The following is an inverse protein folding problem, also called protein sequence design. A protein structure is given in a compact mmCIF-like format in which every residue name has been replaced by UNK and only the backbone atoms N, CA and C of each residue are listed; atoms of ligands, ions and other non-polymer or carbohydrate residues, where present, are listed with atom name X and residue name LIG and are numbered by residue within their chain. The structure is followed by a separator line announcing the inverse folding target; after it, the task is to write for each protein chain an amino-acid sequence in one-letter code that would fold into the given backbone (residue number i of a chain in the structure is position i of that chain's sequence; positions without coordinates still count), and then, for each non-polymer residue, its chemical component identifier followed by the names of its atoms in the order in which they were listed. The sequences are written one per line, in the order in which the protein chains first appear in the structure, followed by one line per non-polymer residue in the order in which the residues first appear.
data_IF_323742488029
#
_entry.id   IF_323742488029
#
_cell.length_a   1.000
_cell.length_b   1.000
_cell.length_c   1.000
_cell.angle_alpha   90.00
_cell.angle_beta   90.00
_cell.angle_gamma   90.00
#
_symmetry.space_group_name_H-M   'P 1'
#
loop_
_entity.id
_entity.type
_entity.pdbx_description
1 polymer ?
#
# COMPACT_ATOMS: atom_id res chain seq x y z
N UNK A 1 2.43 12.07 -7.76
CA UNK A 1 1.95 10.33 -8.15
C UNK A 1 1.93 9.71 -7.31
N UNK A 2 1.19 8.54 -7.11
CA UNK A 2 1.60 7.61 -6.64
C UNK A 2 0.89 6.05 -7.54
N UNK A 3 2.43 5.54 -7.91
CA UNK A 3 2.50 4.23 -8.27
C UNK A 3 2.64 3.47 -7.36
N UNK A 4 1.77 2.04 -7.56
CA UNK A 4 1.41 0.68 -6.75
C UNK A 4 1.65 -0.24 -7.28
N UNK A 5 2.77 -1.29 -6.84
CA UNK A 5 2.73 -2.25 -7.77
C UNK A 5 2.30 -3.49 -6.22
N UNK A 6 1.88 -4.50 -6.77
CA UNK A 6 1.70 -5.72 -6.16
C UNK A 6 1.78 -7.18 -7.18
N UNK A 7 2.69 -7.22 -6.54
CA UNK A 7 3.21 -8.72 -6.79
C UNK A 7 2.67 -10.08 -6.78
N UNK A 8 1.15 -10.10 -6.66
CA UNK A 8 0.58 -11.31 -6.45
C UNK A 8 -1.32 -10.88 -6.17
N UNK A 9 -2.28 -11.43 -5.61
CA UNK A 9 -3.58 -11.20 -5.60
C UNK A 9 -3.66 -10.29 -4.87
N UNK A 10 -4.50 -8.94 -4.99
CA UNK A 10 -5.53 -8.35 -4.37
C UNK A 10 -6.77 -8.75 -3.84
N UNK A 11 -7.29 -8.79 -2.53
CA UNK A 11 -8.51 -8.80 -1.89
C UNK A 11 -8.85 -7.73 -0.78
N UNK A 12 -9.87 -7.29 -1.37
CA UNK A 12 -10.31 -5.75 -0.63
C UNK A 12 -11.65 -5.97 -0.21
N UNK A 13 -12.57 -7.29 0.38
CA UNK A 13 -14.01 -7.98 -0.19
C UNK A 13 -14.39 -7.33 1.72
N UNK A 14 -13.84 -6.23 2.11
CA UNK A 14 -14.29 -6.29 3.44
C UNK A 14 -14.19 -4.59 4.11
N UNK A 15 -14.92 -3.95 4.97
CA UNK A 15 -14.20 -2.62 4.87
C UNK A 15 -14.57 -1.86 4.32
N UNK A 16 -13.92 -0.67 4.69
CA UNK A 16 -13.92 0.76 3.47
C UNK A 16 -12.29 1.20 2.86
N UNK A 17 -11.73 0.21 3.36
CA UNK A 17 -10.32 0.71 2.81
C UNK A 17 -10.17 0.69 0.95
N UNK A 18 -9.64 2.24 1.04
CA UNK A 18 -9.80 2.54 -0.96
C UNK A 18 -7.94 2.59 -0.96
N UNK A 19 -7.97 2.63 -2.33
CA UNK A 19 -6.55 2.57 -3.09
C UNK A 19 -6.54 3.63 -3.75
N UNK A 20 -4.80 3.85 -3.63
CA UNK A 20 -4.25 4.78 -4.76
C UNK A 20 -5.08 6.58 -4.18
N UNK A 21 -4.27 7.90 -4.24
CA UNK A 21 -4.45 8.85 -3.93
C UNK A 21 -5.50 9.49 -4.69
N UNK A 22 -6.45 10.30 -3.95
CA UNK A 22 -7.36 11.11 -4.65
C UNK A 22 -6.73 12.26 -4.98
N UNK A 23 -5.60 12.67 -4.65
CA UNK A 23 -5.23 13.90 -4.52
C UNK A 23 -4.11 13.77 -5.83
N UNK A 24 -2.96 12.86 -6.05
CA UNK A 24 -2.22 12.55 -6.79
C UNK A 24 -2.79 11.11 -7.62
N UNK A 25 -3.72 10.90 -8.20
CA UNK A 25 -4.05 9.33 -8.61
C UNK A 25 -2.05 8.94 -9.82
N UNK A 26 -1.88 7.74 -9.31
CA UNK A 26 -0.62 7.39 -10.56
C UNK A 26 -1.51 5.82 -11.24
N UNK A 27 -0.46 5.21 -11.35
CA UNK A 27 -0.81 3.35 -11.33
C UNK A 27 -1.19 2.71 -10.24
N UNK A 28 -2.03 1.88 -10.34
CA UNK A 28 -1.88 0.29 -9.69
C UNK A 28 -1.32 -0.96 -10.55
N UNK A 29 -0.31 -1.74 -10.00
CA UNK A 29 -0.41 -2.36 -10.77
C UNK A 29 -0.20 -3.75 -10.26
N UNK A 30 -0.95 -4.96 -10.65
CA UNK A 30 -1.02 -6.21 -9.66
C UNK A 30 -0.98 -7.63 -10.86
N UNK A 31 -0.26 -8.42 -10.44
CA UNK A 31 0.36 -9.47 -10.82
C UNK A 31 -0.64 -10.75 -10.82
N UNK A 32 -1.36 -10.25 -9.76
CA UNK A 32 -2.56 -11.54 -9.71
C UNK A 32 -3.99 -10.96 -10.16
N UNK A 33 -4.92 -11.27 -9.47
CA UNK A 33 -6.38 -11.21 -9.65
C UNK A 33 -6.80 -10.12 -8.75
N UNK A 34 -7.78 -9.52 -8.63
CA UNK A 34 -7.75 -8.02 -7.92
C UNK A 34 -9.54 -8.53 -7.85
N UNK A 35 -9.74 -8.91 -6.53
CA UNK A 35 -11.13 -8.82 -5.84
C UNK A 35 -11.65 -7.42 -5.13
N UNK A 36 -13.11 -7.13 -5.59
CA UNK A 36 -13.66 -6.10 -5.04
C UNK A 36 -14.77 -5.95 -4.97
N UNK A 37 -15.13 -7.15 -4.09
CA UNK A 37 -16.93 -7.37 -4.22
C UNK A 37 -17.38 -7.12 -2.85
N UNK A 38 -17.11 -6.59 -1.69
CA UNK A 38 -18.06 -6.10 -0.55
C UNK A 38 -17.24 -4.77 -0.08
N UNK A 39 -18.20 -4.04 0.38
CA UNK A 39 -17.96 -2.54 0.57
C UNK A 39 -17.31 -1.68 -0.41
N UNK A 40 -18.31 -0.37 0.27
CA UNK A 40 -17.96 1.14 -0.92
C UNK A 40 -16.43 1.38 -0.42
N UNK A 41 -15.79 1.38 -1.09
CA UNK A 41 -14.39 1.77 -1.25
C UNK A 41 -14.15 2.66 -2.47
N UNK A 42 -12.72 3.60 -2.36
CA UNK A 42 -12.87 4.07 -3.47
C UNK A 42 -11.17 3.97 -4.30
N UNK A 43 -11.17 3.56 -5.44
CA UNK A 43 -9.85 3.40 -6.04
C UNK A 43 -9.56 4.22 -7.19
N UNK A 44 -8.52 4.89 -6.83
CA UNK A 44 -8.30 5.88 -7.69
C UNK A 44 -6.18 5.56 -8.33
N UNK A 45 -6.29 6.07 -9.47
CA UNK A 45 -5.65 5.69 -10.66
C UNK A 45 -6.14 4.77 -11.00
N UNK A 46 -5.31 4.54 -12.52
CA UNK A 46 -5.58 3.66 -13.56
C UNK A 46 -4.71 2.47 -13.09
N UNK A 47 -5.51 1.14 -13.06
CA UNK A 47 -5.35 -0.16 -12.84
C UNK A 47 -5.28 -0.96 -13.31
N UNK A 48 -3.99 -1.90 -13.60
CA UNK A 48 -3.79 -2.49 -14.65
C UNK A 48 -3.27 -4.34 -13.33
N UNK A 49 -4.00 -5.30 -14.41
CA UNK A 49 -4.34 -6.42 -13.46
C UNK A 49 -4.16 -7.81 -14.16
N UNK A 50 -3.05 -8.62 -14.29
CA UNK A 50 -2.79 -9.68 -14.65
C UNK A 50 -3.32 -10.75 -14.81
N UNK A 51 -4.43 -11.00 -13.89
CA UNK A 51 -5.18 -12.02 -13.57
C UNK A 51 -7.04 -11.38 -14.09
N UNK A 52 -7.87 -11.92 -13.52
CA UNK A 52 -9.16 -11.69 -13.21
C UNK A 52 -9.41 -10.70 -12.36
N UNK A 53 -10.33 -9.98 -12.70
CA UNK A 53 -10.85 -8.61 -12.13
C UNK A 53 -12.39 -8.97 -11.57
N UNK A 54 -12.98 -9.06 -10.03
CA UNK A 54 -14.52 -9.08 -9.62
C UNK A 54 -14.55 -8.21 -9.62
N UNK A 55 -15.56 -7.11 -9.35
CA UNK A 55 -16.15 -6.09 -9.38
C UNK A 55 -17.82 -5.87 -8.81
N UNK A 56 -18.27 -5.59 -7.45
CA UNK A 56 -18.95 -4.73 -7.07
C UNK A 56 -19.86 -3.86 -6.36
N UNK A 57 -18.95 -3.71 -5.07
CA UNK A 57 -19.35 -2.43 -4.72
C UNK A 57 -18.34 -1.32 -4.71
N UNK A 58 -17.63 -1.39 -5.13
CA UNK A 58 -16.17 -0.58 -5.50
C UNK A 58 -16.77 0.88 -6.52
N UNK A 59 -15.98 2.02 -6.06
CA UNK A 59 -16.18 3.05 -6.63
C UNK A 59 -14.88 2.85 -7.92
N UNK A 60 -14.79 3.05 -8.81
CA UNK A 60 -13.63 3.42 -9.59
C UNK A 60 -13.47 4.67 -10.48
N UNK A 61 -12.44 5.14 -10.14
CA UNK A 61 -12.11 6.70 -10.55
C UNK A 61 -11.16 6.69 -11.89
N UNK A 62 -10.29 5.75 -11.98
CA UNK A 62 -9.38 5.45 -13.55
C UNK A 62 -9.86 4.29 -14.06
N UNK A 63 -9.16 4.42 -15.44
CA UNK A 63 -9.38 3.16 -16.18
C UNK A 63 -9.01 1.53 -15.83
N UNK A 64 -9.55 0.37 -16.09
CA UNK A 64 -8.51 -0.62 -15.41
C UNK A 64 -8.71 -1.42 -16.63
N UNK A 65 -7.35 -2.21 -16.54
CA UNK A 65 -7.18 -2.78 -17.87
C UNK A 65 -7.01 -4.45 -16.82
N UNK A 66 -7.42 -5.45 -17.95
CA UNK A 66 -7.83 -6.71 -17.04
C UNK A 66 -7.04 -7.75 -17.89
N UNK A 67 -6.13 -8.55 -18.09
CA UNK A 67 -5.64 -9.56 -18.89
C UNK A 67 -5.93 -11.03 -18.10
N UNK A 68 -7.52 -11.00 -18.25
CA UNK A 68 -8.70 -12.15 -17.65
C UNK A 68 -9.97 -11.53 -17.88
N UNK A 69 -10.97 -12.62 -16.93
CA UNK A 69 -12.19 -12.46 -17.01
C UNK A 69 -12.39 -11.47 -16.33
N UNK A 70 -13.34 -10.77 -16.23
CA UNK A 70 -14.18 -9.60 -15.95
C UNK A 70 -15.41 -9.93 -14.72
N UNK A 71 -15.40 -10.17 -13.77
CA UNK A 71 -16.82 -10.68 -13.01
C UNK A 71 -17.58 -9.04 -12.26
N UNK A 72 -18.61 -9.16 -13.21
CA UNK A 72 -19.45 -8.00 -12.44
C UNK A 72 -20.65 -8.12 -11.28
N UNK A 73 -20.72 -7.68 -10.33
CA UNK A 73 -22.09 -7.57 -9.15
C UNK A 73 -22.36 -6.57 -9.35
N UNK A 74 -23.85 -6.39 -8.53
CA UNK A 74 -24.75 -4.93 -8.18
C UNK A 74 -24.62 -4.33 -7.32
N UNK A 75 -23.67 -3.31 -6.86
CA UNK A 75 -23.94 -2.08 -7.87
C UNK A 75 -22.38 -1.02 -8.21
N UNK A 76 -21.74 -1.32 -9.03
CA UNK A 76 -20.36 -0.67 -9.09
C UNK A 76 -20.99 0.73 -9.03
N UNK A 77 -19.67 1.53 -9.02
CA UNK A 77 -19.90 2.71 -9.52
C UNK A 77 -18.31 3.14 -10.29
N UNK A 78 -18.82 3.45 -11.48
CA UNK A 78 -17.01 3.75 -12.74
C UNK A 78 -17.45 5.26 -13.02
N UNK A 79 -16.47 5.93 -12.87
CA UNK A 79 -16.47 7.35 -13.08
C UNK A 79 -16.98 7.40 -14.57
N UNK A 80 -17.35 8.95 -14.94
CA UNK A 80 -17.98 8.92 -16.38
C UNK A 80 -16.78 9.37 -17.54
N UNK A 81 -16.18 8.83 -17.18
CA UNK A 81 -14.26 8.96 -18.11
C UNK A 81 -13.92 8.15 -17.95
N UNK A 82 -13.87 7.23 -16.95
CA UNK A 82 -13.54 5.72 -16.54
C UNK A 82 -13.98 4.37 -17.30
N UNK A 83 -13.16 3.70 -17.57
CA UNK A 83 -13.56 1.99 -18.34
C UNK A 83 -12.89 1.10 -18.15
N UNK A 84 -13.39 -0.27 -17.90
CA UNK A 84 -12.96 -1.42 -17.66
C UNK A 84 -12.85 -2.27 -19.07
N UNK A 85 -11.25 -2.49 -19.86
CA UNK A 85 -10.80 -3.29 -20.80
C UNK A 85 -10.61 -4.49 -20.43
N UNK A 86 -10.90 -5.48 -20.77
CA UNK A 86 -10.71 -7.27 -20.26
C UNK A 86 -10.61 -7.36 -21.50
N UNK A 87 -9.53 -9.09 -21.54
CA UNK A 87 -9.41 -9.96 -22.97
C UNK A 87 -9.87 -11.14 -22.88
N UNK A 88 -10.58 -11.81 -21.37
CA UNK A 88 -11.25 -12.35 -21.27
C UNK A 88 -13.18 -12.39 -21.38
N UNK A 89 -13.60 -13.58 -20.76
CA UNK A 89 -15.60 -13.37 -20.77
C UNK A 89 -15.81 -12.36 -19.69
N UNK A 90 -16.85 -11.61 -19.89
CA UNK A 90 -16.98 -11.14 -19.01
C UNK A 90 -18.50 -11.43 -18.38
N UNK A 91 -18.69 -12.08 -17.11
CA UNK A 91 -19.83 -12.76 -16.41
C UNK A 91 -20.83 -11.59 -15.61
N UNK A 92 -21.60 -11.52 -16.01
CA UNK A 92 -22.68 -10.54 -14.66
C UNK A 92 -24.55 -11.00 -14.44
N UNK A 93 -24.86 -10.35 -13.56
CA UNK A 93 -26.26 -10.36 -13.33
C UNK A 93 -27.45 -10.69 -14.57
N UNK A 94 -28.43 -11.21 -14.77
CA UNK A 94 -29.69 -10.88 -15.54
C UNK A 94 -30.07 -9.48 -15.49
N UNK A 95 -30.73 -8.96 -16.69
CA UNK A 95 -30.43 -7.13 -16.74
C UNK A 95 -29.86 -6.35 -15.88
N UNK A 96 -29.04 -6.54 -16.11
CA UNK A 96 -27.63 -5.83 -15.55
C UNK A 96 -28.02 -4.24 -16.01
N UNK A 97 -27.10 -3.18 -15.33
CA UNK A 97 -27.19 -2.19 -15.72
C UNK A 97 -26.36 -1.76 -16.79
N UNK A 98 -27.13 -1.26 -17.99
CA UNK A 98 -26.89 -0.84 -18.82
C UNK A 98 -25.60 0.03 -19.12
N UNK A 99 -25.74 0.91 -18.83
CA UNK A 99 -25.00 2.15 -18.73
C UNK A 99 -23.52 1.50 -17.91
N UNK A 100 -23.36 0.89 -17.06
CA UNK A 100 -21.94 0.50 -17.39
C UNK A 100 -21.43 -0.48 -17.52
N UNK A 101 -22.03 -1.39 -17.88
CA UNK A 101 -21.88 -2.48 -19.34
C UNK A 101 -21.35 -1.92 -20.19
N UNK A 102 -21.76 -0.54 -20.80
CA UNK A 102 -21.04 -0.20 -21.99
C UNK A 102 -19.83 0.12 -21.51
N UNK A 103 -19.46 0.63 -20.49
CA UNK A 103 -17.99 0.90 -19.47
C UNK A 103 -16.99 -0.46 -20.04
N UNK A 104 -17.49 -1.55 -19.83
CA UNK A 104 -16.79 -2.80 -20.12
C UNK A 104 -16.54 -2.85 -21.47
N UNK A 105 -15.44 -2.79 -21.82
CA UNK A 105 -14.74 -2.66 -23.27
C UNK A 105 -14.02 -4.27 -23.44
N UNK A 106 -14.34 -5.35 -23.98
CA UNK A 106 -13.62 -6.36 -24.72
C UNK A 106 -12.98 -5.80 -25.41
N UNK A 107 -11.21 -6.49 -25.21
CA UNK A 107 -9.81 -5.97 -26.07
C UNK A 107 -9.30 -7.11 -26.61
N UNK A 108 -8.44 -7.36 -27.32
CA UNK A 108 -7.71 -8.96 -28.07
C UNK A 108 -6.28 -8.62 -26.93
N UNK A 109 -6.41 -7.39 -26.45
CA UNK A 109 -4.96 -7.33 -25.73
C UNK A 109 -5.09 -5.90 -24.74
N UNK A 110 -4.60 -5.91 -23.98
CA UNK A 110 -4.18 -4.84 -22.82
C UNK A 110 -3.03 -4.53 -22.26
N UNK A 111 -2.55 -3.36 -21.89
CA UNK A 111 -1.08 -3.09 -21.33
C UNK A 111 -0.82 -4.14 -20.42
N UNK A 112 0.38 -4.75 -20.74
CA UNK A 112 1.12 -5.52 -19.98
C UNK A 112 1.49 -4.77 -18.44
N UNK A 113 1.60 -5.67 -17.43
CA UNK A 113 1.59 -5.14 -16.25
C UNK A 113 3.18 -5.51 -15.84
N UNK A 114 4.42 -4.63 -15.81
CA UNK A 114 5.73 -4.20 -15.01
C UNK A 114 5.47 -4.02 -13.78
N UNK A 115 6.16 -5.32 -13.28
CA UNK A 115 6.71 -5.04 -11.90
C UNK A 115 8.04 -4.72 -11.72
N UNK A 116 8.06 -3.97 -10.80
CA UNK A 116 9.83 -3.31 -10.68
C UNK A 116 10.71 -4.39 -9.96
N UNK A 117 11.94 -4.67 -10.70
CA UNK A 117 12.48 -5.85 -9.86
C UNK A 117 13.62 -4.97 -8.59
N UNK A 118 12.77 -4.74 -7.53
CA UNK A 118 13.76 -4.69 -6.01
C UNK A 118 13.56 -5.82 -5.66
N UNK A 119 15.01 -5.56 -4.73
CA UNK A 119 15.43 -6.83 -3.89
C UNK A 119 15.13 -5.62 -2.36
N UNK A 120 15.17 -6.37 -1.39
CA UNK A 120 14.97 -5.60 -0.08
C UNK A 120 16.40 -4.99 0.27
N UNK A 121 16.81 -4.35 0.66
CA UNK A 121 18.20 -4.03 0.82
C UNK A 121 18.78 -4.55 2.16
N UNK A 122 20.60 -4.22 2.08
CA UNK A 122 20.68 -4.60 3.22
C UNK A 122 21.34 -3.65 4.23
N UNK A 123 21.41 -3.49 5.67
CA UNK A 123 21.75 -3.04 6.48
C UNK A 123 23.18 -2.60 6.53
N UNK A 124 23.36 -1.00 7.11
CA UNK A 124 24.64 -1.14 6.90
C UNK A 124 25.50 -1.30 8.35
N UNK A 125 26.52 -1.09 9.05
CA UNK A 125 27.47 -1.89 9.73
C UNK A 125 27.02 -0.99 11.15
N UNK A 126 26.43 -1.99 12.41
CA UNK A 126 26.49 -1.33 13.51
C UNK A 126 27.38 -0.30 14.04
N UNK A 127 28.58 -0.06 13.32
CA UNK A 127 29.97 0.71 13.87
C UNK A 127 29.18 1.98 12.60
N UNK A 128 28.76 2.10 11.80
CA UNK A 128 28.02 3.33 10.63
C UNK A 128 26.75 4.05 11.73
N UNK A 129 25.80 3.28 12.38
CA UNK A 129 24.98 3.57 13.00
C UNK A 129 24.88 4.50 13.98
N UNK A 130 25.88 3.59 14.98
CA UNK A 130 26.60 4.43 16.14
C UNK A 130 27.30 5.83 16.00
N UNK A 131 28.04 5.58 14.87
CA UNK A 131 28.70 6.96 13.94
C UNK A 131 27.37 7.92 13.73
N UNK A 132 26.40 7.37 13.44
CA UNK A 132 25.37 8.70 12.79
C UNK A 132 24.18 8.87 13.95
N UNK A 133 24.12 8.42 15.39
CA UNK A 133 23.27 8.83 16.61
C UNK A 133 22.48 7.77 16.59
N UNK A 134 22.03 6.64 16.05
CA UNK A 134 21.24 5.75 16.10
C UNK A 134 21.41 4.57 17.28
N UNK A 135 20.68 4.91 18.73
CA UNK A 135 20.35 4.05 19.55
C UNK A 135 19.88 2.84 19.97
N UNK A 136 20.87 1.76 20.31
CA UNK A 136 19.87 0.62 20.44
C UNK A 136 18.82 0.37 20.94
N UNK A 137 17.84 1.39 21.31
CA UNK A 137 16.68 1.45 21.87
C UNK A 137 15.86 2.99 22.19
N UNK A 138 14.66 2.99 22.42
CA UNK A 138 14.64 3.76 22.77
C UNK A 138 13.04 4.63 22.99
N UNK A 139 12.37 5.54 23.58
CA UNK A 139 10.99 5.83 23.92
C UNK A 139 10.50 6.46 22.34
N UNK A 140 9.13 5.87 21.68
CA UNK A 140 8.95 6.53 20.36
C UNK A 140 8.07 8.05 20.78
N UNK A 141 9.85 8.63 20.51
CA UNK A 141 9.55 10.51 20.55
C UNK A 141 9.90 10.38 18.79
N UNK A 142 9.71 12.01 18.45
CA UNK A 142 9.94 12.91 17.30
C UNK A 142 11.67 12.78 16.98
N UNK A 143 11.92 12.45 15.79
CA UNK A 143 13.72 12.63 15.37
C UNK A 143 14.26 11.44 16.25
N UNK A 144 14.20 10.41 16.83
CA UNK A 144 14.26 9.30 17.41
C UNK A 144 15.18 8.54 16.54
N UNK A 145 16.16 7.95 16.22
CA UNK A 145 17.04 7.09 15.50
C UNK A 145 17.28 5.96 16.42
N UNK A 146 17.07 4.70 15.85
CA UNK A 146 17.47 3.43 16.57
C UNK A 146 17.72 2.52 15.53
N UNK A 147 18.58 1.83 16.32
CA UNK A 147 18.98 0.23 15.56
C UNK A 147 19.15 -0.57 16.34
N UNK A 148 18.12 -1.62 15.89
CA UNK A 148 18.35 -2.96 17.44
C UNK A 148 17.86 -3.81 16.30
N UNK A 149 18.02 -5.22 17.30
CA UNK A 149 17.42 -6.49 16.25
C UNK A 149 15.84 -6.53 16.27
N UNK A 150 15.47 -5.63 17.13
CA UNK A 150 13.74 -5.40 16.64
C UNK A 150 13.48 -3.84 17.39
N UNK A 151 12.23 -3.65 16.83
CA UNK A 151 11.60 -2.54 18.02
C UNK A 151 10.22 -2.88 18.29
N UNK A 152 9.99 -2.60 19.34
CA UNK A 152 8.64 -2.75 19.81
C UNK A 152 7.93 -1.14 20.75
N UNK A 153 7.52 -0.38 20.75
CA UNK A 153 6.49 0.62 21.27
C UNK A 153 4.53 0.25 21.27
N UNK A 154 4.26 -0.26 22.19
CA UNK A 154 2.52 -0.59 22.52
C UNK A 154 1.87 0.15 23.48
N UNK A 155 2.67 1.31 23.94
CA UNK A 155 1.78 1.83 24.93
C UNK A 155 1.63 3.15 24.30
N UNK A 156 0.24 3.83 24.59
CA UNK A 156 0.00 5.29 24.13
C UNK A 156 1.05 5.97 24.27
N UNK A 157 1.53 6.79 23.10
CA UNK A 157 2.08 7.62 22.92
C UNK A 157 1.70 9.04 22.03
N UNK A 158 2.15 10.03 22.45
CA UNK A 158 1.84 11.56 21.63
C UNK A 158 2.36 11.30 19.87
N UNK A 159 2.05 11.60 18.36
CA UNK A 159 2.53 11.87 17.49
C UNK A 159 4.15 11.76 17.91
N UNK A 160 4.65 11.07 16.85
CA UNK A 160 6.18 10.99 16.92
C UNK A 160 6.52 10.99 15.32
N UNK A 161 7.04 12.17 14.91
CA UNK A 161 7.56 12.92 13.87
C UNK A 161 8.97 12.80 13.63
N UNK A 162 9.21 12.46 11.84
CA UNK A 162 10.87 12.24 11.54
C UNK A 162 11.62 10.94 12.40
N UNK A 163 10.92 9.81 12.98
CA UNK A 163 11.42 8.89 13.28
C UNK A 163 12.52 8.00 12.43
N UNK A 164 13.42 7.39 12.91
CA UNK A 164 14.21 6.58 11.79
C UNK A 164 14.48 4.79 12.94
N UNK A 165 13.58 4.17 12.49
CA UNK A 165 13.92 3.22 13.04
C UNK A 165 14.06 1.73 12.38
N UNK A 166 15.09 1.25 12.41
CA UNK A 166 15.95 -0.38 11.96
C UNK A 166 15.80 -1.30 12.84
N UNK A 167 15.23 -2.53 12.30
CA UNK A 167 14.95 -3.49 13.03
C UNK A 167 15.97 -4.88 12.22
N UNK A 168 17.14 -4.94 12.68
CA UNK A 168 17.87 -6.02 11.56
C UNK A 168 17.69 -7.28 11.13
N UNK A 169 17.16 -7.54 12.49
CA UNK A 169 16.84 -9.21 12.12
C UNK A 169 15.26 -9.45 12.60
N UNK A 170 14.74 -8.72 13.22
CA UNK A 170 13.33 -9.04 13.58
C UNK A 170 12.37 -8.08 13.34
N UNK A 171 11.12 -8.08 13.87
CA UNK A 171 9.59 -7.00 13.64
C UNK A 171 9.89 -5.30 14.16
N UNK A 172 9.35 -4.80 13.55
CA UNK A 172 8.72 -3.28 14.27
C UNK A 172 7.57 -3.38 14.87
N UNK A 173 7.54 -3.32 15.70
CA UNK A 173 5.48 -3.00 16.20
C UNK A 173 5.27 -1.96 17.16
N UNK A 174 4.78 -0.42 16.27
CA UNK A 174 4.55 0.51 16.85
C UNK A 174 2.60 0.18 16.88
N UNK A 175 1.87 0.05 18.29
CA UNK A 175 0.55 -0.33 18.67
C UNK A 175 0.29 0.82 19.88
N UNK A 176 -1.13 0.75 20.31
CA UNK A 176 -1.67 1.52 21.06
C UNK A 176 -1.72 3.00 20.90
N UNK A 177 -1.28 3.78 19.76
CA UNK A 177 -1.39 4.75 19.77
C UNK A 177 -3.11 5.45 19.41
N UNK A 178 -3.57 5.02 19.51
CA UNK A 178 -4.84 5.43 19.65
C UNK A 178 -5.28 6.47 17.99
N UNK A 179 -5.81 7.54 18.94
CA UNK A 179 -5.89 9.02 17.75
C UNK A 179 -4.41 9.59 17.52
N UNK A 180 -3.23 8.95 17.84
CA UNK A 180 -2.11 9.40 17.16
C UNK A 180 -1.27 8.61 16.34
N UNK A 181 -0.27 9.26 15.63
CA UNK A 181 0.49 8.81 14.35
C UNK A 181 2.04 8.75 14.32
N UNK A 182 2.63 8.26 13.18
CA UNK A 182 3.97 8.20 13.00
C UNK A 182 4.42 8.84 11.97
N UNK A 183 5.47 9.69 11.85
CA UNK A 183 5.70 9.95 10.42
C UNK A 183 7.93 9.41 10.80
N UNK A 184 7.87 8.87 9.45
CA UNK A 184 9.23 8.41 9.32
C UNK A 184 9.82 7.11 8.59
N UNK A 185 10.76 6.54 8.67
CA UNK A 185 11.57 5.45 8.15
C UNK A 185 11.63 4.35 8.89
N UNK A 186 10.85 3.47 8.55
CA UNK A 186 10.83 2.11 9.13
C UNK A 186 11.08 0.86 8.28
N UNK A 187 12.12 0.34 8.97
CA UNK A 187 13.01 -0.68 7.69
C UNK A 187 12.90 -1.93 8.59
N UNK A 188 13.01 -3.27 8.30
CA UNK A 188 12.85 -5.01 8.77
C UNK A 188 12.93 -5.52 7.92
N UNK A 189 14.19 -5.50 7.22
CA UNK A 189 14.82 -6.52 6.37
C UNK A 189 14.70 -7.87 6.25
N UNK A 190 14.54 -8.40 7.64
CA UNK A 190 14.24 -9.58 7.52
C UNK A 190 12.88 -9.75 9.03
N UNK A 191 11.73 -8.94 8.85
CA UNK A 191 10.89 -8.87 9.58
C UNK A 191 9.63 -8.57 9.18
N UNK A 192 8.60 -7.68 9.80
CA UNK A 192 7.35 -7.21 9.40
C UNK A 192 7.50 -5.83 10.40
N UNK A 193 6.66 -5.31 9.65
CA UNK A 193 5.59 -4.14 10.27
C UNK A 193 4.68 -3.92 10.82
N UNK A 194 4.14 -3.80 11.82
CA UNK A 194 3.09 -3.74 12.78
C UNK A 194 2.40 -2.35 12.83
N UNK A 195 1.48 -1.71 12.62
CA UNK A 195 0.90 -0.66 12.88
C UNK A 195 -0.36 -0.69 13.58
N UNK A 196 -0.84 0.15 14.40
CA UNK A 196 -2.25 0.69 15.07
C UNK A 196 -2.16 2.06 15.76
N UNK A 197 -2.63 2.65 15.10
CA UNK A 197 -3.22 4.35 15.10
C UNK A 197 -3.99 5.07 14.14
N UNK A 198 -3.38 6.44 14.35
CA UNK A 198 -4.50 7.16 13.01
C UNK A 198 -3.80 7.16 11.68
N UNK A 199 -2.61 7.60 12.32
CA UNK A 199 -1.84 7.54 10.66
C UNK A 199 -0.51 7.21 11.32
N UNK A 200 0.19 6.38 9.79
CA UNK A 200 1.31 6.44 9.19
C UNK A 200 1.51 7.21 8.29
N UNK A 201 2.90 8.01 8.34
CA UNK A 201 3.55 8.34 6.81
C UNK A 201 4.78 8.02 6.89
N UNK A 202 5.62 7.76 5.86
CA UNK A 202 6.76 7.82 5.25
C UNK A 202 6.77 6.48 4.33
N UNK A 203 8.34 5.48 5.24
CA UNK A 203 8.84 4.58 4.07
C UNK A 203 8.79 3.22 5.23
N UNK A 204 7.88 2.46 4.41
CA UNK A 204 7.75 1.30 5.20
C UNK A 204 8.46 0.34 4.61
N UNK A 205 9.80 -0.43 4.70
CA UNK A 205 10.44 -1.74 3.96
C UNK A 205 10.79 -2.75 4.60
N UNK A 206 9.80 -3.87 4.59
CA UNK A 206 9.63 -5.07 5.25
C UNK A 206 9.67 -6.33 4.12
N UNK A 207 10.34 -7.15 4.59
CA UNK A 207 10.13 -8.43 4.03
C UNK A 207 9.15 -9.58 4.28
N UNK A 208 9.21 -9.44 6.22
CA UNK A 208 7.35 -10.49 5.96
C UNK A 208 5.98 -9.51 5.90
N UNK A 209 5.98 -8.11 5.18
CA UNK A 209 4.94 -7.62 5.18
C UNK A 209 4.86 -6.20 6.51
N UNK A 210 3.72 -5.95 6.16
CA UNK A 210 3.25 -3.94 6.60
C UNK A 210 1.73 -4.66 6.94
N UNK A 211 1.49 -4.60 8.39
CA UNK A 211 -0.06 -5.12 8.98
C UNK A 211 -0.43 -3.74 9.25
N UNK A 212 -1.39 -3.28 9.02
CA UNK A 212 -2.09 -2.39 9.99
C UNK A 212 -3.55 -2.84 10.55
N UNK A 213 -3.16 -3.12 11.58
CA UNK A 213 -4.52 -3.62 12.76
C UNK A 213 -6.09 -3.00 12.95
N UNK A 214 -5.59 -1.10 12.97
CA UNK A 214 -6.32 -0.55 13.41
C UNK A 214 -7.13 0.09 12.38
N UNK A 215 -8.35 0.13 12.73
CA UNK A 215 -9.27 0.34 11.71
C UNK A 215 -9.49 1.73 11.24
N UNK A 216 -9.61 2.88 10.11
CA UNK A 216 -9.96 4.42 9.91
C UNK A 216 -8.59 4.91 9.67
N UNK A 217 -7.28 4.00 9.83
CA UNK A 217 -5.93 4.45 9.33
C UNK A 217 -5.22 4.80 8.35
N UNK A 218 -5.07 6.30 8.61
CA UNK A 218 -4.60 6.94 6.68
C UNK A 218 -3.49 6.12 6.95
N UNK A 219 -2.96 5.70 5.57
CA UNK A 219 -1.44 5.14 5.56
C UNK A 219 -0.81 5.73 4.13
N UNK A 220 -0.11 6.39 4.31
CA UNK A 220 0.59 7.52 3.37
C UNK A 220 2.32 7.53 2.84
N UNK A 221 2.41 6.03 1.61
CA UNK A 221 3.98 6.35 1.62
C UNK A 221 4.55 7.40 0.92
N UNK A 222 5.68 7.93 1.63
CA UNK A 222 6.87 8.71 0.63
C UNK A 222 8.28 8.14 -0.07
N UNK A 223 8.79 9.31 -0.42
CA UNK A 223 9.70 8.68 -1.14
C UNK A 223 11.02 9.03 -0.14
N UNK A 224 11.89 8.29 0.13
CA UNK A 224 13.08 8.12 1.25
C UNK A 224 13.77 9.76 1.76
N UNK A 225 13.69 10.52 0.07
CA UNK A 225 14.12 11.97 0.25
C UNK A 225 13.58 13.04 1.17
N UNK A 226 12.50 12.70 1.31
CA UNK A 226 11.94 13.50 2.05
C UNK A 226 11.80 13.59 3.48
N UNK A 227 12.51 12.61 4.22
CA UNK A 227 13.41 12.66 5.37
C UNK A 227 14.78 12.08 5.72
N UNK A 228 15.62 12.03 4.59
CA UNK A 228 16.66 12.09 4.54
C UNK A 228 16.83 12.54 3.03
N UNK A 229 17.53 13.67 3.53
CA UNK A 229 18.41 14.23 2.10
C UNK A 229 19.04 13.60 1.32
N UNK A 230 20.19 13.49 2.30
CA UNK A 230 21.41 12.59 1.54
C UNK A 230 21.84 11.49 1.53
N UNK A 231 21.52 10.70 0.45
CA UNK A 231 21.44 9.42 0.00
C UNK A 231 22.75 8.79 0.51
N UNK A 232 23.79 9.20 0.81
CA UNK A 232 24.88 8.58 1.82
C UNK A 232 24.51 8.59 3.33
N UNK A 233 23.39 8.68 3.76
CA UNK A 233 22.77 8.77 4.66
C UNK A 233 21.93 7.86 4.64
N UNK A 234 21.32 7.10 3.80
CA UNK A 234 20.19 6.11 3.84
C UNK A 234 21.01 4.98 4.36
N UNK A 235 19.62 4.53 5.63
CA UNK A 235 19.91 3.59 6.59
C UNK A 235 19.89 2.38 6.17
N UNK A 236 20.35 1.97 4.79
CA UNK A 236 20.25 0.77 3.98
C UNK A 236 21.23 1.05 2.72
#
# INVERSE_FOLDING_TARGET
MTDIYIDGDVALNHGSAGLGSSEEPGSIQINGDLELWNGARNIYGDVYVAGNFSLKDARIHGNVYVDGNLTLGWTPWIADDAHIYYTGNISKPDNYNAGILAKCIHQETVPEVEMPDQEIPSTKSADWYAARGYDPSGDLTSNMKVFADSYSSTSWRETATNVTIIASTGDITITGMGGTGVTGVFFAPNGKVTFSGQFLEGVVIARDGFFVTSGGTAVTFRNIEEYISDPDDYPF
#
